data_IF_811457635857
#
_entry.id   IF_811457635857
#
_cell.length_a   1.000
_cell.length_b   1.000
_cell.length_c   1.000
_cell.angle_alpha   90.00
_cell.angle_beta   90.00
_cell.angle_gamma   90.00
#
_symmetry.space_group_name_H-M   'P 1'
#
loop_
_entity.id
_entity.type
_entity.pdbx_description
1 polymer ?
#
# COMPACT_ATOMS: atom_id res chain seq x y z
N UNK A 1 7.16 2.18 -101.27
CA UNK A 1 6.49 2.06 -99.31
C UNK A 1 5.85 0.58 -99.56
N UNK A 2 6.79 -0.33 -98.12
CA UNK A 2 6.97 0.26 -96.97
C UNK A 2 6.66 -0.63 -96.06
N UNK A 3 6.85 -1.59 -96.02
CA UNK A 3 6.42 -2.02 -94.15
C UNK A 3 7.54 -3.22 -93.68
N UNK A 4 8.01 -1.78 -92.92
CA UNK A 4 8.78 -2.43 -91.62
C UNK A 4 8.42 -3.08 -90.37
N UNK A 5 8.67 -4.64 -90.00
CA UNK A 5 7.83 -5.24 -89.04
C UNK A 5 8.67 -6.85 -88.90
N UNK A 6 9.61 -7.45 -88.51
CA UNK A 6 9.84 -6.98 -86.76
C UNK A 6 10.66 -8.12 -86.97
N UNK A 7 11.84 -8.09 -85.75
CA UNK A 7 12.38 -9.03 -84.82
C UNK A 7 13.22 -8.23 -84.05
N UNK A 8 12.30 -7.64 -83.12
CA UNK A 8 12.88 -7.06 -81.49
C UNK A 8 12.70 -7.69 -80.69
N UNK A 9 12.55 -9.38 -80.47
CA UNK A 9 12.10 -10.30 -79.65
C UNK A 9 13.26 -10.68 -79.17
N UNK A 10 14.48 -10.56 -79.32
CA UNK A 10 15.60 -11.88 -78.52
C UNK A 10 16.42 -11.14 -77.83
N UNK A 11 16.70 -10.00 -77.91
CA UNK A 11 17.83 -9.50 -77.00
C UNK A 11 17.65 -9.06 -75.44
N UNK A 12 16.60 -8.30 -75.57
CA UNK A 12 15.59 -8.04 -74.15
C UNK A 12 15.53 -9.26 -73.50
N UNK A 13 15.87 -10.98 -73.89
CA UNK A 13 15.57 -11.80 -73.04
C UNK A 13 16.17 -11.82 -72.31
N UNK A 14 17.47 -12.29 -73.20
CA UNK A 14 19.19 -12.64 -72.45
C UNK A 14 19.58 -11.47 -71.35
N UNK A 15 19.10 -10.16 -71.64
CA UNK A 15 19.98 -8.96 -70.60
C UNK A 15 18.44 -8.99 -69.68
N UNK A 16 17.25 -9.22 -69.76
CA UNK A 16 16.39 -9.71 -68.76
C UNK A 16 16.99 -10.69 -67.46
N UNK A 17 17.40 -12.23 -68.08
CA UNK A 17 18.03 -12.91 -67.52
C UNK A 17 18.92 -12.34 -66.77
N UNK A 18 20.15 -11.51 -67.28
CA UNK A 18 20.94 -11.24 -66.36
C UNK A 18 20.75 -10.50 -65.63
N UNK A 19 20.15 -9.61 -65.52
CA UNK A 19 19.72 -8.69 -64.59
C UNK A 19 19.15 -9.35 -63.26
N UNK A 20 18.45 -10.39 -63.81
CA UNK A 20 17.63 -11.46 -62.59
C UNK A 20 18.74 -11.90 -62.20
N UNK A 21 19.69 -12.62 -62.51
CA UNK A 21 20.91 -13.34 -62.04
C UNK A 21 21.88 -12.95 -60.90
N UNK A 22 21.84 -11.52 -61.47
CA UNK A 22 22.62 -10.15 -60.97
C UNK A 22 21.62 -10.12 -59.83
N UNK A 23 20.66 -9.97 -59.74
CA UNK A 23 19.79 -9.42 -58.37
C UNK A 23 19.69 -10.43 -57.77
N UNK A 24 19.68 -11.77 -58.28
CA UNK A 24 19.79 -13.20 -56.87
C UNK A 24 21.03 -12.80 -56.43
N UNK A 25 21.86 -12.76 -57.24
CA UNK A 25 23.48 -12.87 -56.64
C UNK A 25 23.46 -11.30 -55.13
N UNK A 26 23.02 -10.74 -55.43
CA UNK A 26 22.62 -9.17 -54.78
C UNK A 26 21.85 -10.06 -53.61
N UNK A 27 20.93 -10.54 -53.80
CA UNK A 27 20.20 -10.45 -52.54
C UNK A 27 20.91 -11.77 -51.57
N UNK A 28 21.60 -12.93 -52.46
CA UNK A 28 22.08 -14.01 -52.02
C UNK A 28 23.25 -13.29 -50.87
N UNK A 29 24.05 -12.36 -51.70
CA UNK A 29 24.50 -11.63 -50.33
C UNK A 29 24.50 -10.65 -49.36
N UNK A 30 22.60 -10.04 -49.80
CA UNK A 30 22.67 -9.92 -48.33
C UNK A 30 22.07 -10.49 -47.48
N UNK A 31 21.54 -12.14 -47.71
CA UNK A 31 20.86 -13.02 -47.05
C UNK A 31 22.71 -13.25 -46.25
N UNK A 32 23.66 -14.03 -46.85
CA UNK A 32 24.53 -14.17 -46.27
C UNK A 32 25.73 -13.12 -45.24
N UNK A 33 24.79 -11.92 -45.31
CA UNK A 33 26.05 -10.57 -45.15
C UNK A 33 24.87 -11.08 -43.13
N UNK A 34 23.46 -10.43 -43.74
CA UNK A 34 22.57 -10.79 -42.73
C UNK A 34 23.01 -12.24 -41.81
N UNK A 35 23.12 -12.63 -42.12
CA UNK A 35 23.28 -14.69 -41.55
C UNK A 35 24.45 -14.32 -40.62
N UNK A 36 25.37 -13.75 -41.07
CA UNK A 36 26.80 -13.50 -40.19
C UNK A 36 26.29 -12.23 -38.97
N UNK A 37 25.91 -11.25 -39.25
CA UNK A 37 25.74 -10.12 -38.70
C UNK A 37 24.53 -9.71 -37.59
N UNK A 38 23.37 -10.66 -38.14
CA UNK A 38 22.42 -10.45 -37.28
C UNK A 38 22.18 -11.56 -36.33
N UNK A 39 22.33 -12.01 -34.94
CA UNK A 39 22.16 -13.18 -34.00
C UNK A 39 20.54 -13.71 -34.31
N UNK A 40 19.57 -12.76 -34.05
CA UNK A 40 18.22 -13.61 -34.33
C UNK A 40 18.18 -13.84 -35.86
N UNK A 41 18.47 -13.11 -36.65
CA UNK A 41 18.00 -14.01 -38.13
C UNK A 41 18.96 -15.46 -38.58
N UNK A 42 20.25 -15.42 -38.19
CA UNK A 42 21.26 -16.35 -37.83
C UNK A 42 20.01 -17.37 -37.13
N UNK A 43 19.72 -17.35 -35.77
CA UNK A 43 18.86 -18.10 -35.11
C UNK A 43 17.99 -19.02 -36.13
N UNK A 44 17.25 -17.84 -36.25
CA UNK A 44 15.48 -18.30 -37.20
C UNK A 44 16.07 -19.10 -38.54
N UNK A 45 17.34 -18.73 -38.96
CA UNK A 45 17.99 -19.59 -40.41
C UNK A 45 18.60 -21.31 -40.12
N UNK A 46 19.06 -20.82 -38.95
CA UNK A 46 19.50 -22.27 -38.16
C UNK A 46 18.71 -23.43 -38.28
N UNK A 47 17.25 -22.76 -37.25
CA UNK A 47 16.14 -23.62 -36.99
C UNK A 47 15.28 -23.79 -38.25
N UNK A 48 15.28 -23.62 -39.15
CA UNK A 48 14.50 -23.65 -40.88
C UNK A 48 15.49 -24.65 -41.52
N UNK A 49 16.88 -24.46 -41.47
CA UNK A 49 17.81 -25.71 -41.89
C UNK A 49 17.70 -26.81 -41.47
N UNK A 50 17.81 -26.69 -39.93
CA UNK A 50 17.92 -27.91 -39.36
C UNK A 50 16.66 -29.08 -39.55
N UNK A 51 15.54 -28.61 -39.97
CA UNK A 51 14.66 -29.64 -40.40
C UNK A 51 14.72 -30.25 -41.46
N UNK A 52 15.78 -29.69 -42.25
CA UNK A 52 16.58 -30.60 -43.72
C UNK A 52 17.11 -32.27 -42.94
N UNK A 53 16.38 -33.17 -43.93
CA UNK A 53 17.09 -34.51 -43.76
C UNK A 53 18.33 -34.92 -43.90
N UNK A 54 19.34 -35.25 -43.49
CA UNK A 54 20.60 -35.78 -43.40
C UNK A 54 21.81 -34.92 -42.80
N UNK A 55 23.03 -34.87 -43.08
CA UNK A 55 23.95 -34.48 -42.41
C UNK A 55 24.17 -32.72 -42.31
N UNK A 56 23.47 -32.28 -43.72
CA UNK A 56 23.35 -31.13 -43.24
C UNK A 56 22.71 -30.31 -42.33
N UNK A 57 21.49 -30.99 -42.14
CA UNK A 57 20.43 -30.70 -40.80
C UNK A 57 21.14 -30.63 -39.75
N UNK A 58 21.42 -31.48 -39.34
CA UNK A 58 22.08 -31.93 -37.80
C UNK A 58 23.50 -30.69 -37.58
N UNK A 59 24.44 -30.34 -39.13
CA UNK A 59 25.14 -29.18 -38.55
C UNK A 59 24.16 -27.56 -38.45
N UNK A 60 23.13 -27.63 -38.51
CA UNK A 60 22.42 -26.04 -38.21
C UNK A 60 21.55 -26.29 -37.08
N UNK A 61 21.56 -27.38 -36.59
CA UNK A 61 21.04 -28.25 -35.42
C UNK A 61 21.48 -28.21 -34.36
N UNK A 62 23.34 -28.90 -34.20
CA UNK A 62 24.15 -27.98 -33.69
C UNK A 62 24.35 -26.95 -33.25
N UNK A 63 24.35 -25.59 -34.60
CA UNK A 63 24.52 -24.41 -33.91
C UNK A 63 23.75 -23.81 -33.48
N UNK A 64 22.30 -23.94 -33.81
CA UNK A 64 21.41 -23.40 -33.41
C UNK A 64 21.42 -23.52 -31.43
N UNK A 65 21.69 -25.03 -31.14
CA UNK A 65 21.79 -25.15 -29.68
C UNK A 65 22.80 -24.78 -28.91
N UNK A 66 24.13 -24.25 -29.67
CA UNK A 66 25.11 -23.86 -29.16
C UNK A 66 25.04 -21.93 -28.80
N UNK A 67 24.02 -22.13 -30.06
CA UNK A 67 23.45 -19.98 -29.67
C UNK A 67 22.65 -20.16 -28.33
N UNK A 68 21.78 -21.13 -27.99
CA UNK A 68 21.14 -20.99 -27.35
C UNK A 68 21.47 -21.05 -25.97
N UNK A 69 22.46 -22.09 -25.75
CA UNK A 69 23.59 -22.10 -24.46
C UNK A 69 23.95 -20.72 -23.96
N UNK A 70 24.61 -20.27 -25.40
CA UNK A 70 24.99 -18.86 -24.91
C UNK A 70 24.21 -17.93 -24.57
N UNK A 71 22.99 -17.59 -25.11
CA UNK A 71 22.33 -16.66 -24.74
C UNK A 71 21.50 -17.33 -22.58
N UNK A 72 21.42 -18.99 -22.49
CA UNK A 72 21.29 -19.16 -21.15
C UNK A 72 22.49 -18.94 -20.30
N UNK A 73 23.68 -18.89 -21.11
CA UNK A 73 24.67 -18.77 -19.78
C UNK A 73 24.82 -17.14 -19.47
N UNK A 74 24.89 -16.45 -20.42
CA UNK A 74 24.24 -14.72 -19.94
C UNK A 74 23.37 -14.15 -19.34
N UNK A 75 22.40 -15.43 -19.52
CA UNK A 75 21.44 -15.15 -18.48
C UNK A 75 21.98 -15.14 -17.10
N UNK A 76 22.04 -16.53 -16.55
CA UNK A 76 22.79 -16.79 -15.63
C UNK A 76 24.01 -16.28 -14.91
N UNK A 77 24.91 -15.56 -15.98
CA UNK A 77 25.80 -14.52 -15.69
C UNK A 77 25.12 -13.23 -14.29
N UNK A 78 24.18 -12.79 -15.46
CA UNK A 78 23.37 -11.69 -14.79
C UNK A 78 22.23 -12.14 -13.50
N UNK A 79 21.81 -13.32 -13.66
CA UNK A 79 20.82 -13.20 -12.18
C UNK A 79 22.34 -13.54 -11.46
N UNK A 80 22.83 -14.21 -11.38
CA UNK A 80 24.01 -14.38 -10.36
C UNK A 80 24.47 -13.04 -10.03
N UNK A 81 24.83 -11.89 -10.51
CA UNK A 81 25.35 -10.86 -10.48
C UNK A 81 24.14 -9.50 -9.72
N UNK A 82 22.95 -10.23 -9.85
CA UNK A 82 21.86 -9.68 -9.34
C UNK A 82 21.87 -10.41 -7.92
N UNK A 83 22.36 -10.89 -7.15
CA UNK A 83 22.03 -12.03 -6.11
C UNK A 83 22.93 -11.52 -5.33
N UNK A 84 22.69 -11.68 -3.68
CA UNK A 84 23.43 -11.14 -2.20
C UNK A 84 24.53 -12.31 -2.65
N UNK A 85 26.06 -11.65 -2.28
CA UNK A 85 27.01 -12.52 -2.16
C UNK A 85 27.12 -13.90 -2.02
N UNK A 86 26.48 -14.51 -0.86
CA UNK A 86 26.62 -15.42 -0.53
C UNK A 86 25.39 -16.24 -1.07
N UNK A 87 24.66 -16.01 -1.49
CA UNK A 87 23.72 -16.87 -2.70
C UNK A 87 24.36 -17.10 -3.74
N UNK A 88 24.73 -16.30 -4.58
CA UNK A 88 25.06 -16.08 -5.24
C UNK A 88 26.90 -17.27 -5.72
N UNK A 89 27.29 -17.06 -4.50
CA UNK A 89 28.77 -17.83 -4.48
C UNK A 89 28.07 -19.39 -4.20
N UNK A 90 27.20 -19.55 -3.34
CA UNK A 90 26.48 -20.99 -3.42
C UNK A 90 26.20 -21.57 -4.74
N UNK A 91 25.17 -21.30 -5.38
CA UNK A 91 25.07 -21.79 -6.86
C UNK A 91 26.15 -21.68 -7.77
N UNK A 92 27.08 -21.08 -7.91
CA UNK A 92 28.44 -20.81 -8.76
C UNK A 92 28.99 -22.12 -7.96
N UNK A 93 29.63 -22.74 -7.05
CA UNK A 93 29.90 -23.41 -6.33
C UNK A 93 29.50 -24.89 -6.58
N UNK A 94 28.14 -25.20 -6.84
CA UNK A 94 27.19 -26.04 -7.80
C UNK A 94 28.05 -26.32 -8.48
N UNK A 95 27.82 -25.53 -9.53
CA UNK A 95 27.91 -25.11 -10.76
C UNK A 95 30.02 -25.43 -10.96
N UNK A 96 29.89 -25.22 -10.36
CA UNK A 96 32.07 -25.43 -10.20
C UNK A 96 32.60 -26.98 -9.96
N UNK A 97 31.48 -27.32 -8.94
CA UNK A 97 31.42 -29.03 -8.84
C UNK A 97 31.32 -29.86 -9.83
N UNK A 98 30.05 -29.49 -10.28
CA UNK A 98 29.60 -30.20 -11.67
C UNK A 98 29.95 -29.98 -13.41
N UNK A 99 30.50 -28.94 -13.45
CA UNK A 99 30.92 -28.45 -14.52
C UNK A 99 31.73 -27.44 -14.41
N UNK A 100 33.25 -27.70 -14.65
CA UNK A 100 34.23 -26.66 -14.47
C UNK A 100 34.21 -25.84 -15.69
N UNK A 101 33.53 -25.95 -16.87
CA UNK A 101 33.85 -25.48 -18.40
C UNK A 101 32.68 -24.02 -18.10
N UNK A 102 31.70 -24.63 -17.86
CA UNK A 102 30.03 -23.78 -17.43
C UNK A 102 30.33 -22.86 -16.56
N UNK A 103 31.18 -23.05 -15.74
CA UNK A 103 31.57 -22.16 -14.41
C UNK A 103 32.54 -20.95 -14.94
N UNK A 104 33.55 -21.22 -15.46
CA UNK A 104 34.35 -20.49 -16.45
C UNK A 104 33.82 -19.50 -17.03
N UNK A 105 32.84 -19.82 -17.85
CA UNK A 105 32.46 -19.36 -19.01
C UNK A 105 31.45 -18.24 -18.49
N UNK A 106 30.59 -18.68 -17.20
CA UNK A 106 29.53 -17.64 -16.39
C UNK A 106 30.71 -16.66 -15.75
N UNK A 107 31.75 -16.84 -14.90
CA UNK A 107 32.41 -16.49 -14.30
C UNK A 107 33.05 -14.79 -15.16
N UNK A 108 33.59 -15.43 -16.79
CA UNK A 108 34.40 -14.55 -17.88
C UNK A 108 33.07 -13.75 -17.72
N UNK A 109 31.51 -14.28 -17.89
CA UNK A 109 30.49 -13.00 -18.33
C UNK A 109 30.14 -12.16 -17.42
N UNK A 110 30.23 -12.56 -15.89
CA UNK A 110 30.12 -12.00 -14.86
C UNK A 110 31.11 -10.81 -14.35
N UNK A 111 32.17 -11.00 -15.29
CA UNK A 111 33.32 -10.00 -14.96
C UNK A 111 33.28 -9.21 -15.79
N UNK A 112 32.64 -9.55 -16.62
CA UNK A 112 32.18 -8.27 -18.11
C UNK A 112 31.03 -7.28 -17.82
N UNK A 113 30.35 -7.63 -16.61
CA UNK A 113 29.14 -6.80 -16.19
C UNK A 113 29.64 -5.80 -14.95
N UNK A 114 30.33 -6.92 -14.08
CA UNK A 114 30.89 -6.01 -12.93
C UNK A 114 31.85 -7.30 -12.23
N UNK A 115 33.03 -6.58 -12.42
CA UNK A 115 34.38 -7.00 -11.96
C UNK A 115 34.58 -7.70 -10.30
N UNK A 116 34.37 -6.13 -9.68
CA UNK A 116 34.40 -6.16 -8.32
C UNK A 116 33.37 -7.39 -7.37
N UNK A 117 32.06 -7.18 -8.14
CA UNK A 117 31.43 -7.77 -7.43
C UNK A 117 31.67 -9.47 -7.74
N UNK A 118 32.28 -9.83 -9.02
CA UNK A 118 32.14 -11.45 -9.37
C UNK A 118 33.64 -11.52 -8.45
N UNK A 119 34.83 -10.81 -8.40
CA UNK A 119 36.12 -11.40 -7.52
C UNK A 119 35.51 -11.72 -5.79
N UNK A 120 34.60 -10.79 -5.40
CA UNK A 120 33.97 -11.16 -3.85
C UNK A 120 33.79 -12.23 -4.06
N UNK A 121 32.43 -12.50 -4.79
CA UNK A 121 31.98 -14.06 -5.01
C UNK A 121 32.60 -15.11 -5.41
N UNK A 122 33.91 -15.04 -5.88
CA UNK A 122 34.96 -16.08 -6.49
C UNK A 122 35.69 -16.41 -5.02
N UNK A 123 36.16 -15.03 -4.37
CA UNK A 123 36.60 -15.33 -3.07
C UNK A 123 35.80 -16.45 -1.91
N UNK A 124 34.27 -16.24 -1.94
CA UNK A 124 33.34 -17.26 -1.28
C UNK A 124 33.52 -18.20 -2.20
N UNK A 125 33.58 -19.07 -3.03
CA UNK A 125 33.07 -19.77 -3.65
C UNK A 125 34.61 -20.78 -3.43
N UNK A 126 35.83 -19.86 -3.31
CA UNK A 126 37.15 -20.48 -2.89
C UNK A 126 36.77 -21.16 -1.49
N UNK A 127 36.41 -20.52 -0.60
CA UNK A 127 36.24 -19.99 0.72
C UNK A 127 35.47 -21.68 1.30
N UNK A 128 34.49 -21.99 0.46
CA UNK A 128 33.49 -22.89 0.33
C UNK A 128 34.39 -24.14 -0.17
N UNK A 129 34.70 -24.02 -1.09
CA UNK A 129 35.74 -25.15 -1.60
C UNK A 129 36.75 -25.70 -0.12
N UNK A 130 37.49 -24.63 0.24
CA UNK A 130 38.57 -25.11 0.49
C UNK A 130 37.83 -25.67 2.51
N UNK A 131 36.75 -25.14 3.10
CA UNK A 131 36.23 -25.53 4.24
C UNK A 131 35.36 -27.06 3.83
N UNK A 132 34.66 -27.14 2.35
CA UNK A 132 34.03 -28.48 2.55
C UNK A 132 34.21 -29.87 2.76
N UNK A 133 35.60 -30.25 3.01
CA UNK A 133 35.86 -31.32 4.13
C UNK A 133 35.63 -31.49 5.44
N UNK A 134 35.17 -30.57 6.10
CA UNK A 134 34.57 -31.20 7.43
C UNK A 134 33.48 -31.05 8.08
N UNK A 135 32.74 -31.81 8.77
CA UNK A 135 31.40 -32.17 8.93
C UNK A 135 31.54 -30.08 9.84
N UNK A 136 32.06 -29.87 10.45
CA UNK A 136 32.17 -28.45 11.20
C UNK A 136 31.52 -27.18 10.23
N UNK A 137 32.05 -27.46 8.74
CA UNK A 137 31.92 -26.52 7.46
C UNK A 137 30.63 -26.63 7.38
N UNK A 138 30.38 -27.94 6.71
CA UNK A 138 29.06 -28.34 6.49
C UNK A 138 27.76 -27.72 7.19
N UNK A 139 28.14 -28.19 8.43
CA UNK A 139 27.44 -27.51 9.42
C UNK A 139 27.36 -25.57 9.41
N UNK A 140 28.55 -25.06 9.38
CA UNK A 140 28.34 -23.76 9.34
C UNK A 140 27.80 -23.19 7.76
N UNK A 141 27.65 -24.08 6.89
CA UNK A 141 27.58 -23.45 5.76
C UNK A 141 26.04 -23.69 5.97
N UNK A 142 25.78 -24.50 6.24
CA UNK A 142 23.55 -24.41 6.46
C UNK A 142 23.40 -23.73 7.65
N UNK A 143 24.15 -23.43 8.53
CA UNK A 143 23.67 -22.17 9.50
C UNK A 143 23.67 -20.69 8.94
N UNK A 144 24.47 -20.48 8.13
CA UNK A 144 24.30 -19.31 7.07
C UNK A 144 23.66 -18.91 6.39
N UNK A 145 23.02 -20.36 5.98
CA UNK A 145 22.02 -20.50 4.53
C UNK A 145 20.92 -19.99 5.58
N UNK A 146 20.15 -20.76 6.60
CA UNK A 146 19.35 -20.41 7.73
C UNK A 146 19.21 -19.03 7.54
N UNK A 147 20.50 -18.51 8.54
CA UNK A 147 20.06 -17.03 8.83
C UNK A 147 20.51 -16.05 7.63
N UNK A 148 20.47 -16.36 6.45
CA UNK A 148 20.40 -15.49 4.87
C UNK A 148 18.71 -15.73 4.88
N UNK A 149 18.15 -16.86 4.92
CA UNK A 149 16.90 -16.70 4.49
C UNK A 149 16.10 -15.99 5.90
N UNK A 150 15.98 -16.56 7.06
CA UNK A 150 15.57 -15.34 8.15
C UNK A 150 16.07 -13.70 7.75
N UNK A 151 17.18 -13.92 7.30
CA UNK A 151 16.84 -11.79 7.14
C UNK A 151 16.94 -11.67 5.37
N UNK A 152 16.14 -12.62 5.07
CA UNK A 152 15.62 -12.39 3.60
C UNK A 152 14.20 -12.01 4.37
N UNK A 153 13.71 -12.70 4.78
CA UNK A 153 12.73 -12.96 5.47
C UNK A 153 11.76 -11.66 6.15
N UNK A 154 12.57 -11.26 7.16
CA UNK A 154 13.08 -9.90 7.93
C UNK A 154 12.83 -8.84 6.65
N UNK A 155 13.43 -8.77 5.86
CA UNK A 155 13.66 -7.28 5.06
C UNK A 155 12.33 -7.61 4.13
N UNK A 156 11.73 -8.64 3.99
CA UNK A 156 10.37 -8.45 3.25
C UNK A 156 9.28 -8.09 4.26
N UNK A 157 9.78 -8.81 5.26
CA UNK A 157 8.26 -8.39 6.70
C UNK A 157 8.32 -6.89 6.65
N UNK A 158 9.58 -6.53 6.95
CA UNK A 158 9.72 -5.16 7.62
C UNK A 158 9.56 -4.02 6.20
N UNK A 159 9.60 -4.41 4.74
CA UNK A 159 9.47 -3.52 3.57
C UNK A 159 7.62 -3.52 3.30
N UNK A 160 6.93 -4.52 3.57
CA UNK A 160 6.01 -4.32 3.82
C UNK A 160 4.93 -3.99 4.98
N UNK A 161 3.44 -3.46 4.54
CA UNK A 161 2.54 -2.54 5.20
C UNK A 161 2.45 -3.49 6.42
N UNK A 162 2.70 -2.32 7.67
CA UNK A 162 1.89 -2.99 8.91
C UNK A 162 1.02 -3.86 9.16
N UNK A 163 -0.27 -3.57 8.91
CA UNK A 163 -1.16 -4.15 8.92
C UNK A 163 -1.54 -5.39 8.39
N UNK A 164 -0.49 -5.47 6.78
CA UNK A 164 -0.37 -7.11 6.14
C UNK A 164 0.44 -7.80 6.62
N UNK A 165 1.67 -7.33 7.57
CA UNK A 165 2.59 -7.92 8.34
C UNK A 165 1.99 -9.10 9.52
N UNK A 166 1.32 -7.56 10.50
CA UNK A 166 0.55 -8.29 11.33
C UNK A 166 -0.59 -9.91 10.92
N UNK A 167 -1.03 -9.48 9.88
CA UNK A 167 -2.22 -10.20 9.28
C UNK A 167 -1.84 -11.17 9.04
N UNK A 168 -0.54 -11.22 8.01
CA UNK A 168 0.38 -12.60 7.86
C UNK A 168 1.30 -13.40 8.98
N UNK A 169 1.57 -12.79 9.82
CA UNK A 169 2.31 -13.20 11.04
C UNK A 169 1.72 -13.98 11.84
N UNK A 170 -0.09 -13.13 12.34
CA UNK A 170 -1.33 -14.00 12.91
C UNK A 170 -1.65 -15.47 12.09
N UNK A 171 -1.65 -15.15 10.56
CA UNK A 171 -2.58 -16.06 10.25
C UNK A 171 -1.27 -17.60 9.62
N UNK A 172 0.34 -17.13 9.66
CA UNK A 172 1.02 -18.22 9.59
C UNK A 172 1.74 -18.69 10.70
N UNK A 173 1.52 -18.26 12.10
CA UNK A 173 1.49 -19.01 13.45
C UNK A 173 0.53 -19.94 13.64
N UNK A 174 -0.98 -19.98 12.82
CA UNK A 174 -1.54 -20.61 13.23
C UNK A 174 -1.28 -22.04 12.17
N UNK A 175 -1.10 -21.79 11.12
CA UNK A 175 -0.62 -22.43 10.01
C UNK A 175 0.60 -23.60 9.92
N UNK A 176 1.69 -22.67 10.06
CA UNK A 176 2.71 -23.26 9.69
C UNK A 176 4.11 -23.06 11.28
N UNK A 177 3.61 -24.16 11.79
CA UNK A 177 4.35 -24.42 13.02
C UNK A 177 6.24 -23.92 12.89
N UNK A 178 6.88 -24.58 11.19
CA UNK A 178 7.83 -23.79 11.22
C UNK A 178 8.75 -22.27 10.95
N UNK A 179 7.01 -21.74 10.52
CA UNK A 179 7.53 -20.08 10.54
C UNK A 179 7.32 -19.66 11.99
N UNK A 180 6.35 -20.10 12.92
CA UNK A 180 5.83 -19.85 14.28
C UNK A 180 7.49 -20.24 15.26
N UNK A 181 8.00 -21.16 14.94
CA UNK A 181 9.45 -21.47 15.77
C UNK A 181 10.38 -20.60 15.15
N UNK A 182 11.02 -20.11 13.88
CA UNK A 182 11.66 -19.45 13.12
C UNK A 182 11.43 -17.51 13.65
N UNK A 183 10.16 -17.55 14.06
CA UNK A 183 9.46 -15.92 13.63
C UNK A 183 10.64 -14.92 14.83
N UNK A 184 10.82 -15.36 16.14
CA UNK A 184 12.03 -15.03 16.68
C UNK A 184 12.84 -14.55 16.25
N UNK A 185 13.69 -15.38 15.61
CA UNK A 185 15.10 -15.25 14.83
C UNK A 185 15.14 -14.33 13.42
N UNK A 186 13.85 -14.18 12.90
CA UNK A 186 13.09 -13.17 11.61
C UNK A 186 13.04 -12.19 12.56
N UNK A 187 12.01 -11.96 13.17
CA UNK A 187 11.80 -10.30 13.96
C UNK A 187 13.06 -9.80 14.81
N UNK A 188 14.32 -10.15 14.98
CA UNK A 188 15.25 -9.82 15.63
C UNK A 188 16.28 -9.28 14.15
N UNK A 189 16.23 -9.31 13.23
CA UNK A 189 16.74 -9.29 11.97
C UNK A 189 16.04 -7.80 11.77
N UNK A 190 15.36 -7.54 12.04
CA UNK A 190 14.52 -6.30 11.67
C UNK A 190 14.97 -5.05 12.55
N UNK A 191 14.41 -3.32 12.10
CA UNK A 191 14.49 -2.57 13.01
C UNK A 191 13.95 -2.55 14.33
N UNK A 192 14.38 -1.87 14.87
CA UNK A 192 14.03 -1.94 16.44
C UNK A 192 12.43 -1.07 16.44
N UNK A 193 11.97 -0.30 15.50
CA UNK A 193 10.50 0.57 15.31
C UNK A 193 9.98 -0.40 14.33
N UNK A 194 10.35 -1.03 14.03
CA UNK A 194 9.41 -2.25 13.28
C UNK A 194 9.48 -3.06 14.16
N UNK A 195 10.01 -3.82 15.06
CA UNK A 195 10.07 -4.85 15.72
C UNK A 195 8.85 -4.36 16.64
N UNK A 196 9.06 -2.77 17.56
CA UNK A 196 7.70 -2.54 18.63
C UNK A 196 6.69 -1.94 17.90
N UNK A 197 6.60 -1.78 16.40
CA UNK A 197 5.09 -1.63 15.83
C UNK A 197 4.66 -3.25 15.57
N UNK A 198 5.38 -4.19 15.33
CA UNK A 198 4.63 -5.76 15.35
C UNK A 198 4.19 -5.61 16.94
N UNK A 199 5.17 -5.67 17.69
CA UNK A 199 4.78 -6.22 18.87
C UNK A 199 3.65 -5.73 19.67
N UNK A 200 3.25 -4.41 19.50
CA UNK A 200 1.99 -3.73 20.06
C UNK A 200 0.85 -4.00 19.50
N UNK A 201 0.63 -4.78 18.46
CA UNK A 201 -0.52 -5.34 17.48
C UNK A 201 -0.43 -6.88 17.42
N UNK A 202 0.54 -7.75 18.16
CA UNK A 202 0.04 -8.50 18.12
C UNK A 202 -0.27 -9.20 19.38
N UNK A 203 -0.70 -10.80 19.74
CA UNK A 203 -0.83 -11.09 20.98
C UNK A 203 -0.08 -11.13 21.89
N UNK A 204 -0.49 -10.94 23.30
CA UNK A 204 0.58 -10.69 24.11
C UNK A 204 1.69 -11.99 24.64
N UNK A 205 0.92 -13.74 23.85
CA UNK A 205 1.80 -14.82 24.21
C UNK A 205 3.12 -15.06 23.22
N UNK A 206 2.63 -14.23 21.94
CA UNK A 206 4.03 -14.46 21.05
C UNK A 206 4.41 -13.00 21.19
N UNK A 207 4.34 -11.61 21.71
CA UNK A 207 5.06 -10.60 22.16
C UNK A 207 6.37 -11.06 23.25
N UNK A 208 5.36 -12.10 24.39
CA UNK A 208 6.44 -12.58 25.50
C UNK A 208 7.17 -13.30 24.92
N UNK A 209 6.57 -14.31 23.58
CA UNK A 209 8.07 -15.05 23.25
C UNK A 209 8.93 -14.84 22.09
N UNK A 210 8.80 -13.71 21.74
CA UNK A 210 9.63 -12.58 21.43
C UNK A 210 10.30 -12.19 22.03
N UNK A 211 9.90 -11.19 22.63
CA UNK A 211 10.89 -10.49 23.72
C UNK A 211 11.93 -11.65 24.62
N UNK A 212 11.35 -12.86 25.36
CA UNK A 212 12.30 -13.78 25.52
C UNK A 212 12.96 -14.82 25.21
N UNK A 213 12.95 -14.00 23.66
CA UNK A 213 14.40 -14.50 22.67
C UNK A 213 15.17 -13.86 22.48
N UNK A 214 15.02 -12.69 22.55
CA UNK A 214 15.82 -11.47 22.52
C UNK A 214 17.03 -11.21 23.66
N UNK A 215 17.98 -11.01 23.44
CA UNK A 215 19.32 -10.44 24.44
C UNK A 215 19.10 -9.42 25.34
N UNK A 216 19.27 -9.54 26.52
CA UNK A 216 18.82 -8.92 27.40
C UNK A 216 18.79 -7.18 27.13
N UNK A 217 19.94 -7.23 26.51
CA UNK A 217 19.97 -5.69 26.58
C UNK A 217 19.08 -5.19 25.06
N UNK A 218 19.47 -6.02 24.08
CA UNK A 218 17.78 -5.21 22.77
C UNK A 218 16.57 -5.94 23.25
N UNK A 219 16.31 -7.01 24.78
CA UNK A 219 15.06 -6.64 25.08
C UNK A 219 14.81 -5.41 26.03
N UNK A 220 15.19 -5.07 26.42
CA UNK A 220 15.26 -3.94 27.39
C UNK A 220 15.34 -2.67 26.60
N UNK A 221 15.71 -2.90 25.30
CA UNK A 221 15.35 -1.52 24.49
C UNK A 221 14.22 -1.98 24.26
N UNK A 222 13.76 -2.97 23.18
CA UNK A 222 12.38 -2.78 22.88
C UNK A 222 11.62 -3.12 23.82
N UNK A 223 11.23 -3.44 25.25
CA UNK A 223 10.69 -3.25 26.33
C UNK A 223 10.13 -1.43 26.50
N UNK A 224 11.20 -0.78 26.34
CA UNK A 224 11.26 0.84 26.38
C UNK A 224 10.52 1.08 25.53
N UNK A 225 10.56 0.67 24.22
CA UNK A 225 10.11 1.85 23.53
C UNK A 225 8.69 1.06 22.64
N UNK A 226 8.43 -0.36 23.64
CA UNK A 226 6.76 -0.58 23.96
C UNK A 226 6.37 -0.27 25.11
N UNK A 227 6.61 0.46 26.15
CA UNK A 227 6.26 1.20 27.14
C UNK A 227 5.66 2.45 26.40
N UNK A 228 6.67 3.34 26.34
CA UNK A 228 6.35 4.39 25.28
C UNK A 228 5.34 4.27 24.10
N UNK A 229 5.72 4.00 23.26
CA UNK A 229 4.21 3.63 22.69
C UNK A 229 2.80 3.40 23.27
N UNK A 230 2.87 2.42 24.18
CA UNK A 230 1.82 2.09 24.89
C UNK A 230 1.10 3.33 25.44
N UNK A 231 2.09 4.17 26.36
CA UNK A 231 2.02 5.52 26.83
C UNK A 231 1.28 6.21 26.01
N UNK A 232 1.84 6.46 24.84
CA UNK A 232 1.59 7.52 23.79
C UNK A 232 -0.02 7.21 23.60
N UNK A 233 -0.44 6.00 22.78
CA UNK A 233 -1.01 5.66 22.88
C UNK A 233 -2.46 5.66 23.65
N UNK A 234 -2.44 5.67 24.96
CA UNK A 234 -2.80 5.71 26.10
C UNK A 234 -3.63 7.13 26.54
N UNK A 235 -2.62 8.15 26.19
CA UNK A 235 -2.82 10.15 25.95
C UNK A 235 -3.85 10.44 24.64
N UNK A 236 -3.51 9.23 23.66
CA UNK A 236 -4.52 9.60 22.48
C UNK A 236 -5.61 9.47 22.53
N UNK A 237 -6.20 8.24 23.17
CA UNK A 237 -7.71 7.63 23.85
C UNK A 237 -7.67 8.88 25.24
N UNK A 238 -6.99 9.28 25.70
CA UNK A 238 -7.38 10.03 26.85
C UNK A 238 -7.94 11.88 26.02
N UNK A 239 -7.03 11.93 25.30
CA UNK A 239 -7.31 13.17 24.57
C UNK A 239 -9.23 13.06 24.07
N UNK A 240 -9.53 12.05 23.20
CA UNK A 240 -10.42 11.95 22.59
C UNK A 240 -11.66 11.91 23.54
N UNK A 241 -11.42 11.50 25.02
CA UNK A 241 -12.55 11.47 26.12
C UNK A 241 -12.24 13.22 26.61
N UNK A 242 -11.62 13.62 26.53
CA UNK A 242 -11.48 15.51 26.36
C UNK A 242 -11.89 16.36 25.41
N UNK A 243 -11.83 15.91 24.36
CA UNK A 243 -12.40 16.19 22.54
C UNK A 243 -13.87 15.85 22.88
N UNK A 244 -14.27 14.95 23.21
CA UNK A 244 -15.82 14.57 23.59
C UNK A 244 -16.55 15.30 24.49
N UNK A 245 -15.90 16.43 25.20
CA UNK A 245 -16.38 17.34 26.35
C UNK A 245 -16.34 18.93 25.92
N UNK A 246 -15.43 19.13 24.37
CA UNK A 246 -15.14 20.34 24.10
C UNK A 246 -16.47 20.96 23.22
N UNK A 247 -16.44 21.98 23.11
CA UNK A 247 -17.02 22.23 22.11
C UNK A 247 -16.99 21.62 20.89
N UNK A 248 -17.89 21.51 19.38
CA UNK A 248 -17.51 21.42 18.37
C UNK A 248 -16.76 22.08 17.83
N UNK A 249 -16.57 23.54 17.62
CA UNK A 249 -16.05 24.33 17.12
C UNK A 249 -14.16 24.72 17.62
N UNK A 250 -14.08 24.49 18.94
CA UNK A 250 -12.64 23.76 19.41
C UNK A 250 -11.92 22.56 19.16
N UNK A 251 -13.02 22.02 19.44
CA UNK A 251 -12.34 20.51 18.43
C UNK A 251 -12.37 20.46 17.35
N UNK A 252 -13.27 20.84 16.42
CA UNK A 252 -12.84 21.01 14.96
C UNK A 252 -11.65 22.09 14.79
N UNK A 253 -11.13 22.98 15.41
CA UNK A 253 -9.85 23.63 15.13
C UNK A 253 -8.65 23.15 15.16
N UNK A 254 -8.80 22.05 16.25
CA UNK A 254 -7.92 21.44 16.96
C UNK A 254 -7.51 19.90 16.40
N UNK A 255 -8.50 18.99 16.02
CA UNK A 255 -8.30 18.14 15.55
C UNK A 255 -9.03 17.68 13.90
N UNK A 256 -9.50 18.47 13.60
CA UNK A 256 -9.59 18.91 12.37
C UNK A 256 -8.92 18.87 11.20
N UNK A 257 -7.81 19.08 11.55
CA UNK A 257 -6.86 18.94 10.66
C UNK A 257 -5.51 18.63 11.06
N UNK A 258 -4.09 18.50 10.65
CA UNK A 258 -3.23 18.07 10.99
C UNK A 258 -2.07 18.77 10.97
N UNK A 259 -2.18 20.21 11.73
CA UNK A 259 -1.25 21.15 12.68
C UNK A 259 -0.82 20.54 13.40
N UNK A 260 -1.60 19.93 14.77
CA UNK A 260 -1.25 19.15 16.09
C UNK A 260 -0.66 17.79 15.99
N UNK A 261 -2.00 16.97 15.49
CA UNK A 261 -1.44 15.58 14.84
C UNK A 261 -1.15 14.56 13.73
N UNK A 262 -0.75 14.20 13.59
CA UNK A 262 -0.23 13.22 12.38
C UNK A 262 -2.21 12.60 12.08
N UNK A 263 -2.41 11.77 10.80
CA UNK A 263 -3.19 11.17 10.37
C UNK A 263 -3.24 9.87 11.51
N UNK A 264 -2.38 9.38 11.33
CA UNK A 264 -2.10 8.06 12.80
C UNK A 264 -2.83 8.35 13.86
N UNK A 265 -1.88 9.37 14.31
CA UNK A 265 -2.79 10.29 15.60
C UNK A 265 -4.42 10.36 15.69
N UNK A 266 -4.67 10.82 14.37
CA UNK A 266 -6.40 11.67 14.81
C UNK A 266 -7.02 10.21 14.48
N UNK A 267 -6.25 9.04 13.74
CA UNK A 267 -7.05 7.73 13.35
C UNK A 267 -7.27 7.29 14.70
N UNK A 268 -6.87 7.13 15.95
CA UNK A 268 -6.76 7.07 17.44
C UNK A 268 -7.87 7.64 17.84
N UNK A 269 -8.09 8.62 18.10
CA UNK A 269 -8.22 10.05 18.58
C UNK A 269 -9.92 9.55 18.17
N UNK A 270 -10.18 9.75 16.69
CA UNK A 270 -11.48 9.61 15.98
C UNK A 270 -12.03 7.95 16.59
N UNK A 271 -11.36 7.57 16.77
CA UNK A 271 -11.81 5.64 17.06
C UNK A 271 -12.50 5.74 18.49
N UNK A 272 -11.77 6.78 19.09
CA UNK A 272 -11.94 6.88 20.37
C UNK A 272 -13.48 7.56 20.81
N UNK A 273 -13.75 8.53 20.03
CA UNK A 273 -15.17 9.19 19.99
C UNK A 273 -16.26 8.67 19.94
N UNK A 274 -17.23 9.23 20.05
CA UNK A 274 -18.58 8.89 19.65
C UNK A 274 -19.12 9.14 18.28
N UNK A 275 -19.28 8.44 17.78
CA UNK A 275 -20.06 8.44 16.18
C UNK A 275 -20.67 9.34 15.79
N UNK A 276 -21.48 10.32 16.98
CA UNK A 276 -22.36 11.48 16.62
C UNK A 276 -21.19 12.98 17.06
N UNK A 277 -20.57 12.55 17.85
CA UNK A 277 -19.34 13.87 18.01
C UNK A 277 -18.15 13.93 17.21
N UNK A 278 -17.85 12.78 16.29
CA UNK A 278 -16.71 13.08 15.52
C UNK A 278 -17.80 13.21 14.21
N UNK A 279 -18.97 13.14 13.93
CA UNK A 279 -19.52 13.80 12.72
C UNK A 279 -20.20 14.99 12.62
N UNK A 280 -20.16 15.28 13.80
CA UNK A 280 -20.52 17.12 14.32
C UNK A 280 -19.21 17.47 13.96
N UNK A 281 -18.29 17.31 14.07
CA UNK A 281 -16.76 18.17 14.26
C UNK A 281 -16.73 17.80 12.70
N UNK A 282 -16.44 16.96 11.96
CA UNK A 282 -16.16 16.79 10.49
C UNK A 282 -17.58 17.47 9.63
N UNK A 283 -18.61 17.38 10.18
CA UNK A 283 -19.96 18.39 9.63
C UNK A 283 -19.24 20.15 9.26
N UNK A 284 -18.43 20.26 9.94
CA UNK A 284 -18.28 21.92 9.98
C UNK A 284 -16.68 21.98 9.13
N UNK A 285 -16.33 21.16 8.49
CA UNK A 285 -15.10 20.94 7.62
C UNK A 285 -15.27 20.98 6.30
N UNK A 286 -14.68 22.16 5.69
CA UNK A 286 -14.79 21.81 4.02
C UNK A 286 -13.65 21.24 3.12
N UNK A 287 -12.91 20.60 3.83
CA UNK A 287 -11.84 19.58 3.34
C UNK A 287 -12.23 18.00 3.25
N UNK A 288 -12.78 17.59 1.89
CA UNK A 288 -13.25 16.38 1.67
C UNK A 288 -11.74 15.20 1.89
N UNK A 289 -10.35 15.75 1.64
CA UNK A 289 -9.30 15.30 1.17
C UNK A 289 -8.36 14.96 2.74
N UNK A 290 -9.05 15.50 3.42
CA UNK A 290 -8.69 15.27 5.16
C UNK A 290 -9.86 14.57 5.69
N UNK A 291 -11.16 14.78 5.45
CA UNK A 291 -11.85 13.37 5.59
C UNK A 291 -12.13 12.10 5.19
N UNK A 292 -11.46 11.87 3.65
CA UNK A 292 -11.30 10.50 3.32
C UNK A 292 -9.57 10.50 4.05
N UNK A 293 -8.73 10.96 4.14
CA UNK A 293 -7.51 10.19 4.80
C UNK A 293 -7.68 9.55 6.36
N UNK A 294 -8.52 10.56 7.00
CA UNK A 294 -9.13 10.34 8.29
C UNK A 294 -9.87 8.81 8.09
N UNK A 295 -10.64 9.27 7.45
CA UNK A 295 -11.59 7.42 7.16
C UNK A 295 -10.38 6.24 7.31
N UNK A 296 -9.32 6.38 6.00
CA UNK A 296 -8.52 5.35 5.98
C UNK A 296 -7.93 5.30 7.24
N UNK A 297 -7.10 5.79 7.89
CA UNK A 297 -6.15 5.98 9.18
C UNK A 297 -7.28 5.39 10.49
N UNK A 298 -8.66 5.68 10.61
CA UNK A 298 -9.93 4.84 11.25
C UNK A 298 -9.62 3.79 10.75
N UNK A 299 -9.88 3.18 9.79
CA UNK A 299 -9.80 1.75 9.08
C UNK A 299 -8.73 1.11 9.80
N UNK A 300 -7.39 1.71 9.45
CA UNK A 300 -6.48 0.71 9.64
C UNK A 300 -6.03 0.84 11.27
N UNK A 301 -6.13 1.61 11.89
CA UNK A 301 -6.38 1.87 13.58
C UNK A 301 -7.46 0.55 14.10
N UNK A 302 -8.83 0.13 13.81
CA UNK A 302 -9.57 -0.65 13.46
C UNK A 302 -9.33 -1.81 13.16
N UNK A 303 -8.41 -2.17 12.08
CA UNK A 303 -8.08 -3.47 11.67
C UNK A 303 -7.00 -3.95 12.14
N UNK A 304 -5.94 -2.87 12.89
CA UNK A 304 -5.12 -3.61 13.33
C UNK A 304 -5.18 -3.87 14.49
N UNK A 305 -6.53 -2.87 15.45
CA UNK A 305 -6.50 -3.50 16.63
C UNK A 305 -8.08 -4.55 16.28
N UNK A 306 -8.09 -5.32 15.48
CA UNK A 306 -9.45 -7.10 15.51
C UNK A 306 -10.28 -6.14 15.48
N UNK A 307 -10.83 -4.89 15.29
CA UNK A 307 -11.90 -4.53 15.03
C UNK A 307 -12.54 -4.88 13.65
N UNK A 308 -14.46 -5.67 13.48
CA UNK A 308 -14.35 -5.83 12.63
C UNK A 308 -15.52 -5.24 11.72
N UNK A 309 -16.14 -4.28 12.56
CA UNK A 309 -16.93 -3.16 11.73
C UNK A 309 -16.28 -1.54 12.11
N UNK A 310 -16.47 -1.35 10.80
CA UNK A 310 -15.76 0.14 11.10
C UNK A 310 -16.75 0.81 11.05
N UNK A 311 -16.54 2.16 12.15
CA UNK A 311 -17.23 3.04 13.15
C UNK A 311 -17.17 3.95 11.89
N UNK A 312 -16.51 3.92 10.32
CA UNK A 312 -16.53 5.70 9.78
C UNK A 312 -17.95 5.72 8.56
N UNK A 313 -18.51 4.49 8.48
CA UNK A 313 -19.98 4.10 7.52
C UNK A 313 -20.74 5.22 8.35
N UNK A 314 -21.26 4.74 9.65
CA UNK A 314 -21.67 5.48 11.03
C UNK A 314 -21.04 6.90 11.09
N UNK A 315 -19.98 7.33 11.25
CA UNK A 315 -19.42 8.58 10.95
C UNK A 315 -19.77 9.34 9.72
N UNK A 316 -19.91 8.10 8.73
CA UNK A 316 -20.15 9.35 7.33
C UNK A 316 -21.84 9.54 6.99
N UNK A 317 -23.12 8.33 7.50
CA UNK A 317 -24.18 9.01 7.30
C UNK A 317 -24.54 10.12 8.54
N UNK A 318 -23.79 9.94 9.87
CA UNK A 318 -24.13 10.94 10.30
C UNK A 318 -23.82 12.46 10.06
N UNK A 319 -22.79 12.57 9.65
CA UNK A 319 -22.31 13.52 9.33
C UNK A 319 -22.98 14.47 8.03
N UNK A 320 -23.21 13.55 7.23
CA UNK A 320 -24.02 13.40 5.86
C UNK A 320 -25.66 13.85 5.74
N UNK A 321 -26.33 13.16 7.28
CA UNK A 321 -27.29 13.84 8.32
C UNK A 321 -27.07 15.25 9.08
N UNK A 322 -26.19 15.41 9.54
CA UNK A 322 -26.19 16.72 10.47
C UNK A 322 -25.53 17.74 9.23
N UNK A 323 -24.89 17.45 8.29
CA UNK A 323 -24.88 18.48 7.28
C UNK A 323 -26.24 19.11 6.49
N UNK A 324 -27.35 18.35 6.20
CA UNK A 324 -28.26 18.60 5.95
C UNK A 324 -29.53 19.27 6.90
N UNK A 325 -29.24 19.09 7.66
CA UNK A 325 -29.99 19.57 8.99
C UNK A 325 -29.38 20.91 9.09
N UNK A 326 -28.39 20.81 9.29
CA UNK A 326 -27.53 22.16 9.36
C UNK A 326 -28.10 23.26 8.46
N UNK A 327 -27.95 23.07 6.95
CA UNK A 327 -28.18 23.74 5.55
C UNK A 327 -29.98 23.97 6.01
N UNK A 328 -30.90 22.86 6.29
CA UNK A 328 -31.97 23.36 6.39
C UNK A 328 -32.48 24.44 7.46
N UNK A 329 -31.45 24.41 8.81
CA UNK A 329 -31.28 25.46 10.07
C UNK A 329 -31.11 26.63 9.01
N UNK A 330 -30.12 27.05 8.62
CA UNK A 330 -29.90 28.14 7.66
C UNK A 330 -30.72 28.71 6.69
N UNK A 331 -31.53 27.68 5.96
CA UNK A 331 -32.48 28.26 5.19
C UNK A 331 -33.72 28.91 5.72
N UNK A 332 -34.21 28.36 7.26
CA UNK A 332 -34.94 28.63 8.07
C UNK A 332 -34.92 29.73 8.95
N UNK A 333 -33.13 30.27 8.93
CA UNK A 333 -32.85 30.98 9.84
C UNK A 333 -33.11 32.50 8.87
N UNK A 334 -32.96 32.13 7.25
CA UNK A 334 -32.66 33.12 6.34
C UNK A 334 -34.52 33.53 6.32
N UNK A 335 -36.04 32.62 6.49
CA UNK A 335 -37.46 32.69 5.96
C UNK A 335 -37.56 33.66 7.36
N UNK A 336 -37.36 33.13 8.53
CA UNK A 336 -37.61 33.97 9.58
C UNK A 336 -37.13 35.05 9.54
N UNK A 337 -35.69 35.08 9.37
CA UNK A 337 -35.26 36.41 9.92
C UNK A 337 -36.00 37.43 8.80
N UNK A 338 -36.35 37.39 7.60
CA UNK A 338 -37.42 38.06 7.07
C UNK A 338 -38.74 38.12 7.31
N UNK A 339 -39.14 37.19 8.32
CA UNK A 339 -40.73 37.24 8.53
C UNK A 339 -40.96 38.28 9.53
N UNK A 340 -42.12 38.79 9.42
CA UNK A 340 -42.57 40.00 10.54
C UNK A 340 -42.31 39.37 11.66
N UNK A 341 -42.11 40.33 12.51
CA UNK A 341 -41.42 39.37 14.24
C UNK A 341 -42.65 38.63 14.90
N UNK A 342 -44.05 39.47 14.95
CA UNK A 342 -44.89 38.78 15.37
C UNK A 342 -45.68 37.54 14.96
N UNK A 343 -45.41 36.97 13.33
CA UNK A 343 -45.82 36.00 13.19
C UNK A 343 -44.66 34.94 13.24
N UNK A 344 -43.48 35.24 13.19
CA UNK A 344 -42.57 34.56 13.86
C UNK A 344 -42.63 33.83 14.98
N UNK A 345 -43.21 34.87 16.43
CA UNK A 345 -43.27 34.97 17.42
C UNK A 345 -43.97 33.83 18.03
N UNK A 346 -45.53 33.93 17.34
CA UNK A 346 -46.54 32.89 17.44
C UNK A 346 -46.15 31.50 16.99
N UNK A 347 -45.34 31.02 16.11
CA UNK A 347 -44.94 29.59 15.52
C UNK A 347 -43.52 29.41 16.26
N UNK A 348 -42.64 30.70 16.84
CA UNK A 348 -41.73 30.02 18.35
C UNK A 348 -42.37 29.21 19.27
N UNK A 349 -43.58 30.08 19.65
CA UNK A 349 -44.21 29.33 20.82
C UNK A 349 -45.06 28.36 20.71
N UNK A 350 -45.17 27.56 19.24
CA UNK A 350 -46.01 26.70 19.32
C UNK A 350 -45.14 25.56 18.94
N UNK A 351 -43.74 25.85 18.35
CA UNK A 351 -43.19 24.95 18.35
C UNK A 351 -42.65 24.73 19.76
N UNK A 352 -42.10 25.52 20.34
CA UNK A 352 -41.65 25.10 21.55
C UNK A 352 -42.11 24.23 22.72
N UNK A 353 -43.91 24.18 22.13
CA UNK A 353 -44.81 23.73 22.76
C UNK A 353 -44.59 21.70 22.52
N UNK A 354 -43.76 21.66 21.46
CA UNK A 354 -44.22 20.08 20.94
C UNK A 354 -42.35 19.26 20.89
N UNK A 355 -42.23 18.99 21.94
CA UNK A 355 -41.13 17.85 22.36
C UNK A 355 -40.88 16.70 21.39
N UNK A 356 -42.11 16.23 20.84
CA UNK A 356 -42.35 15.07 20.40
C UNK A 356 -41.10 14.56 18.97
N UNK A 357 -40.89 13.80 18.76
CA UNK A 357 -39.62 13.23 18.03
C UNK A 357 -40.44 13.56 16.44
N UNK A 358 -40.07 14.34 16.03
CA UNK A 358 -40.53 14.41 14.43
C UNK A 358 -40.06 13.39 13.04
N UNK A 359 -38.37 13.33 13.68
CA UNK A 359 -37.37 12.34 12.86
C UNK A 359 -35.97 12.05 13.95
N UNK A 360 -35.83 11.12 13.80
CA UNK A 360 -34.71 10.39 14.23
C UNK A 360 -33.42 9.93 13.48
N UNK A 361 -31.93 10.20 13.50
CA UNK A 361 -30.94 9.70 13.09
C UNK A 361 -30.82 8.24 13.94
N UNK A 362 -31.06 7.12 13.03
CA UNK A 362 -30.97 6.08 14.35
C UNK A 362 -29.40 5.26 13.21
N UNK A 363 -28.70 4.24 14.29
CA UNK A 363 -27.76 3.74 13.81
C UNK A 363 -27.78 1.98 14.69
N UNK A 364 -27.62 1.32 13.84
CA UNK A 364 -27.80 0.03 14.03
C UNK A 364 -29.30 -0.62 15.05
N UNK A 365 -30.14 0.70 14.24
CA UNK A 365 -31.69 0.42 14.87
C UNK A 365 -31.59 1.47 16.49
N UNK A 366 -30.81 1.74 16.65
CA UNK A 366 -30.87 2.61 17.82
C UNK A 366 -31.18 4.18 17.90
N UNK A 367 -31.92 5.01 18.26
CA UNK A 367 -31.99 6.66 17.68
C UNK A 367 -30.73 6.87 18.91
N UNK A 368 -29.58 7.76 17.67
CA UNK A 368 -28.25 8.65 18.13
C UNK A 368 -28.87 9.73 17.97
N UNK A 369 -29.91 10.44 17.20
CA UNK A 369 -30.43 11.78 17.58
C UNK A 369 -31.44 11.71 17.09
N UNK A 370 -31.92 12.50 18.19
CA UNK A 370 -33.31 12.95 17.75
C UNK A 370 -33.79 14.68 17.79
N UNK A 371 -34.93 15.00 16.53
CA UNK A 371 -35.40 16.21 16.38
C UNK A 371 -36.73 16.05 16.54
N UNK A 372 -37.16 17.01 17.32
CA UNK A 372 -37.92 17.40 17.90
C UNK A 372 -38.70 18.97 17.17
N UNK A 373 -39.75 19.93 17.08
CA UNK A 373 -39.80 20.84 16.49
C UNK A 373 -39.26 21.94 17.36
N UNK A 374 -39.72 21.49 19.06
CA UNK A 374 -38.61 22.21 20.02
C UNK A 374 -36.64 22.38 19.56
N UNK A 375 -36.55 21.27 19.05
CA UNK A 375 -34.62 21.82 19.06
C UNK A 375 -34.74 22.23 17.65
N UNK A 376 -35.64 21.82 16.62
CA UNK A 376 -35.55 22.67 15.35
C UNK A 376 -35.42 24.48 15.51
N UNK A 377 -36.51 24.87 16.49
CA UNK A 377 -36.47 26.17 16.77
C UNK A 377 -35.40 27.09 17.52
N UNK A 378 -35.00 26.31 18.55
CA UNK A 378 -33.96 26.17 19.21
C UNK A 378 -32.66 26.57 18.52
N UNK A 379 -32.53 25.83 17.64
CA UNK A 379 -31.03 25.60 16.54
C UNK A 379 -31.41 27.35 15.23
N UNK A 380 -33.07 27.01 15.27
CA UNK A 380 -33.07 28.22 14.56
C UNK A 380 -32.91 30.15 15.09
N UNK A 381 -33.15 29.71 16.15
CA UNK A 381 -32.95 31.25 17.05
C UNK A 381 -31.93 31.43 17.57
N UNK A 382 -30.68 30.22 17.92
CA UNK A 382 -29.48 30.44 18.32
C UNK A 382 -28.60 31.01 17.43
N UNK A 383 -29.30 30.59 16.07
CA UNK A 383 -27.92 31.63 14.79
C UNK A 383 -28.43 32.77 14.57
N UNK A 384 -29.55 33.48 15.16
CA UNK A 384 -30.13 34.47 14.69
C UNK A 384 -28.97 35.95 14.78
N UNK A 385 -29.03 36.42 13.93
CA UNK A 385 -28.72 37.70 14.49
C UNK A 385 -29.54 38.28 15.96
N UNK A 386 -28.67 38.95 16.68
CA UNK A 386 -29.25 39.73 17.96
C UNK A 386 -30.46 40.33 17.92
N UNK A 387 -30.36 41.40 16.97
CA UNK A 387 -31.29 42.30 16.62
C UNK A 387 -32.79 41.71 16.17
N UNK A 388 -32.92 40.75 15.17
CA UNK A 388 -33.93 39.95 14.61
C UNK A 388 -34.12 38.99 15.92
N UNK A 389 -33.32 38.37 16.42
CA UNK A 389 -33.99 37.48 18.49
C UNK A 389 -34.78 38.78 18.83
N UNK A 390 -34.13 39.88 19.18
CA UNK A 390 -34.79 40.62 20.10
C UNK A 390 -36.15 41.23 19.44
N UNK A 391 -36.25 41.64 18.36
CA UNK A 391 -37.39 41.56 17.59
C UNK A 391 -38.60 40.81 17.68
N UNK A 392 -38.11 39.27 17.91
CA UNK A 392 -39.28 38.24 17.67
C UNK A 392 -39.14 37.82 19.37
N UNK A 393 -38.42 38.02 20.20
CA UNK A 393 -38.93 37.72 21.85
C UNK A 393 -39.83 38.68 22.19
N UNK A 394 -39.89 40.18 21.75
CA UNK A 394 -40.97 41.02 22.26
C UNK A 394 -42.13 40.81 22.05
N UNK A 395 -42.58 40.29 21.43
CA UNK A 395 -43.81 39.54 20.73
C UNK A 395 -44.38 37.99 21.34
N UNK A 396 -42.99 37.30 22.36
CA UNK A 396 -43.45 36.68 22.68
C UNK A 396 -44.36 36.71 24.21
N UNK A 397 -45.19 35.79 24.91
CA UNK A 397 -45.66 35.87 25.72
C UNK A 397 -44.33 35.50 27.31
N UNK A 398 -44.02 36.72 28.49
CA UNK A 398 -43.58 36.74 29.24
C UNK A 398 -42.95 35.38 30.14
N UNK A 399 -44.05 34.29 30.16
CA UNK A 399 -43.98 33.32 30.86
C UNK A 399 -43.08 32.07 29.77
N UNK A 400 -43.40 32.01 28.57
CA UNK A 400 -42.72 31.71 27.38
C UNK A 400 -41.22 31.84 26.82
N UNK A 401 -41.35 33.46 26.87
CA UNK A 401 -39.62 34.02 26.79
C UNK A 401 -39.05 33.11 27.82
N UNK A 402 -38.99 33.61 29.20
CA UNK A 402 -38.22 32.92 30.35
C UNK A 402 -37.74 31.72 30.39
N UNK A 403 -38.62 30.57 29.62
CA UNK A 403 -38.36 29.35 28.92
C UNK A 403 -37.47 28.88 27.96
N UNK A 404 -37.87 30.00 26.98
CA UNK A 404 -36.92 30.17 25.54
C UNK A 404 -35.53 30.54 26.00
N UNK A 405 -35.33 31.50 26.90
CA UNK A 405 -33.92 31.96 27.45
C UNK A 405 -33.07 30.68 28.14
N UNK A 406 -34.19 30.09 28.42
CA UNK A 406 -33.28 28.95 29.42
C UNK A 406 -32.67 28.29 28.11
N UNK A 407 -33.64 27.44 27.44
CA UNK A 407 -33.34 26.27 26.46
C UNK A 407 -32.30 27.14 25.43
N UNK A 408 -32.27 28.66 24.94
CA UNK A 408 -31.21 29.09 23.81
C UNK A 408 -29.68 29.07 25.28
N UNK A 409 -29.50 28.51 26.42
CA UNK A 409 -28.73 28.58 27.20
C UNK A 409 -28.33 27.64 27.97
N UNK A 410 -29.13 26.30 27.94
CA UNK A 410 -28.87 25.20 28.08
C UNK A 410 -27.48 24.76 27.20
N UNK A 411 -26.34 24.21 28.04
CA UNK A 411 -25.15 23.98 27.24
C UNK A 411 -24.92 22.94 26.31
#
# INVERSE_FOLDING_TARGET
MGNTKSVRGNKTKKTKFIIHTIFLLIFLLIITLTYFFNRTFKSKINSLLGKLPGTVGEYFTSSAGELENKDKEAYLANYYISLELAMAADKLYIIKKNDGKLYSEIIKLMNSTSSSKTEEIIKLVRSIENNSGSLSSIYNAVQNEKEGLMSYEASRLESQDLLVTISEIKERIEKDETFKEALPSIIINMSDDRITDILYYIEDSIEDKILYSLEDNKRLEIENKLLAKRTEKTKLKDLASLYEMKSVEAAAEEIGNTEQYDMDELGIIYTNLSVLKSAEILSKLDDDSFIEELYAAIRKEEELNGVKESITNHISKSMQFITEYNKKIDDLVTVYGKMNANKAAKIVEKMMANSDTVTALEIDSEPVFEISDSSIIIDVLSRMRNKTLSSIMNYIDTDKASTLTQMLVEP
#
